data_IF_266613824263
#
_entry.id   IF_266613824263
#
_cell.length_a   1.000
_cell.length_b   1.000
_cell.length_c   1.000
_cell.angle_alpha   90.00
_cell.angle_beta   90.00
_cell.angle_gamma   90.00
#
_symmetry.space_group_name_H-M   'P 1'
#
loop_
_entity.id
_entity.type
_entity.pdbx_description
1 polymer ?
#
# COMPACT_ATOMS: atom_id res chain seq x y z
N UNK A 1 -15.79 48.43 -46.59
CA UNK A 1 -16.38 47.24 -46.13
C UNK A 1 -14.99 46.39 -46.29
N UNK A 2 -13.88 47.00 -46.34
CA UNK A 2 -12.73 45.68 -46.59
C UNK A 2 -11.84 45.98 -44.80
N UNK A 3 -11.77 46.70 -44.06
CA UNK A 3 -11.42 47.12 -42.74
C UNK A 3 -11.54 46.55 -41.62
N UNK A 4 -13.17 46.17 -41.77
CA UNK A 4 -13.90 45.48 -40.85
C UNK A 4 -13.84 44.20 -40.94
N UNK A 5 -13.45 43.40 -41.60
CA UNK A 5 -13.49 42.04 -42.18
C UNK A 5 -11.98 40.89 -41.82
N UNK A 6 -10.98 42.33 -41.42
CA UNK A 6 -9.53 42.14 -41.56
C UNK A 6 -9.18 41.88 -39.97
N UNK A 7 -10.08 43.08 -39.29
CA UNK A 7 -9.97 42.80 -37.92
C UNK A 7 -10.34 41.17 -36.77
N UNK A 8 -11.42 41.14 -38.10
CA UNK A 8 -12.88 40.20 -37.06
C UNK A 8 -11.63 38.43 -37.54
N UNK A 9 -10.55 38.76 -38.45
CA UNK A 9 -9.75 37.07 -38.57
C UNK A 9 -9.07 37.58 -37.90
N UNK A 10 -8.46 38.42 -37.62
CA UNK A 10 -6.94 38.81 -36.55
C UNK A 10 -7.74 38.68 -34.83
N UNK A 11 -8.80 38.72 -34.84
CA UNK A 11 -9.33 38.17 -33.10
C UNK A 11 -9.40 36.55 -33.47
N UNK A 12 -9.97 36.31 -34.59
CA UNK A 12 -10.37 34.56 -34.15
C UNK A 12 -8.70 33.98 -34.07
N UNK A 13 -7.82 34.03 -34.56
CA UNK A 13 -6.72 33.29 -34.96
C UNK A 13 -6.00 33.68 -33.62
N UNK A 14 -6.20 35.05 -33.16
CA UNK A 14 -5.48 34.58 -31.35
C UNK A 14 -6.31 33.94 -30.59
N UNK A 15 -7.72 34.01 -30.39
CA UNK A 15 -8.40 32.53 -29.84
C UNK A 15 -7.73 31.27 -29.93
N UNK A 16 -7.98 31.36 -31.23
CA UNK A 16 -7.65 29.75 -31.65
C UNK A 16 -6.23 29.64 -30.56
N UNK A 17 -5.20 30.04 -30.95
CA UNK A 17 -3.67 29.67 -30.58
C UNK A 17 -3.66 30.19 -28.85
N UNK A 18 -4.34 30.89 -28.19
CA UNK A 18 -4.44 31.14 -27.18
C UNK A 18 -5.07 29.47 -26.16
N UNK A 19 -6.45 28.73 -26.45
CA UNK A 19 -6.71 27.59 -26.81
C UNK A 19 -5.92 26.63 -26.86
N UNK A 20 -4.90 26.78 -27.65
CA UNK A 20 -3.63 25.53 -28.15
C UNK A 20 -2.44 25.57 -27.17
N UNK A 21 -2.34 26.77 -26.81
CA UNK A 21 -1.12 26.87 -25.38
C UNK A 21 -1.88 26.33 -24.32
N UNK A 22 -3.01 26.40 -24.16
CA UNK A 22 -4.02 26.09 -22.73
C UNK A 22 -3.52 24.57 -22.45
N UNK A 23 -4.21 23.78 -23.92
CA UNK A 23 -4.27 22.56 -24.12
C UNK A 23 -2.98 21.69 -23.61
N UNK A 24 -2.19 22.35 -24.34
CA UNK A 24 -0.46 22.35 -24.29
C UNK A 24 -0.04 22.01 -22.43
N UNK A 25 0.04 23.07 -21.71
CA UNK A 25 -0.16 23.27 -20.46
C UNK A 25 -0.70 22.36 -19.62
N UNK A 26 -2.11 21.94 -19.90
CA UNK A 26 -2.87 20.95 -19.36
C UNK A 26 -2.19 19.67 -19.50
N UNK A 27 -1.73 19.18 -20.72
CA UNK A 27 -1.26 18.25 -20.87
C UNK A 27 0.08 17.69 -20.57
N UNK A 28 0.83 18.87 -20.14
CA UNK A 28 1.92 18.50 -19.35
C UNK A 28 1.75 18.87 -18.36
N UNK A 29 1.07 18.94 -17.23
CA UNK A 29 0.34 19.39 -15.54
C UNK A 29 0.22 17.49 -15.38
N UNK A 30 -1.10 17.08 -16.72
CA UNK A 30 -1.40 15.57 -16.68
C UNK A 30 -0.19 14.88 -16.58
N UNK A 31 1.12 15.07 -17.06
CA UNK A 31 2.25 14.73 -17.30
C UNK A 31 2.90 14.18 -16.22
N UNK A 32 3.60 15.38 -15.76
CA UNK A 32 4.11 15.40 -14.12
C UNK A 32 3.28 15.13 -12.86
N UNK A 33 1.60 15.04 -13.02
CA UNK A 33 0.71 14.48 -11.76
C UNK A 33 0.83 12.68 -11.76
N UNK A 34 1.04 12.23 -12.95
CA UNK A 34 1.31 10.47 -13.00
C UNK A 34 2.17 10.58 -12.02
N UNK A 35 1.00 9.25 -10.98
CA UNK A 35 1.40 8.69 -9.89
C UNK A 35 2.97 7.55 -10.41
N UNK A 36 3.58 7.63 -10.14
CA UNK A 36 4.84 6.56 -10.35
C UNK A 36 3.56 5.04 -10.24
N UNK A 37 3.88 4.08 -11.45
CA UNK A 37 3.37 3.00 -11.82
C UNK A 37 3.50 1.97 -10.88
N UNK A 38 2.48 1.93 -9.58
CA UNK A 38 2.99 0.80 -8.37
C UNK A 38 4.00 -0.25 -8.78
N UNK A 39 4.99 -0.62 -8.21
CA UNK A 39 5.71 -1.59 -8.04
C UNK A 39 5.18 -2.77 -7.28
N UNK A 40 3.90 -3.00 -8.30
CA UNK A 40 2.92 -4.07 -8.04
C UNK A 40 4.07 -5.44 -8.65
N UNK A 41 4.66 -6.41 -8.31
CA UNK A 41 5.04 -7.18 -8.79
C UNK A 41 4.28 -7.51 -10.33
N UNK A 42 4.91 -7.44 -11.50
CA UNK A 42 4.65 -7.66 -12.91
C UNK A 42 3.76 -9.16 -12.68
N UNK A 43 2.93 -8.57 -13.45
CA UNK A 43 1.58 -9.62 -13.40
C UNK A 43 2.09 -10.71 -13.90
N UNK A 44 2.68 -11.50 -14.13
CA UNK A 44 2.94 -12.35 -14.36
C UNK A 44 1.79 -12.91 -15.77
N UNK A 45 1.71 -13.58 -16.69
CA UNK A 45 0.70 -13.62 -17.63
C UNK A 45 -0.09 -15.20 -16.79
N UNK A 46 -0.81 -15.48 -16.02
CA UNK A 46 -1.13 -16.33 -14.97
C UNK A 46 -2.61 -15.97 -15.03
N UNK A 47 -2.99 -15.04 -16.22
CA UNK A 47 -4.11 -15.63 -16.89
C UNK A 47 -4.56 -17.10 -18.13
N UNK A 48 -3.43 -17.36 -18.43
CA UNK A 48 -3.57 -18.69 -18.96
C UNK A 48 -3.44 -20.12 -17.67
N UNK A 49 -4.44 -20.99 -18.52
CA UNK A 49 -4.99 -21.98 -17.67
C UNK A 49 -3.53 -22.81 -17.65
N UNK A 50 -2.46 -22.49 -16.82
CA UNK A 50 -1.57 -23.48 -16.72
C UNK A 50 -2.04 -24.80 -16.45
N UNK A 51 -1.24 -25.62 -18.05
CA UNK A 51 -1.10 -27.12 -18.40
C UNK A 51 -0.87 -27.71 -16.91
N UNK A 52 -1.58 -28.32 -16.62
CA UNK A 52 -1.58 -28.82 -15.13
C UNK A 52 -0.29 -29.65 -15.31
N UNK A 53 0.01 -30.46 -16.43
CA UNK A 53 0.87 -31.44 -16.11
C UNK A 53 2.16 -30.89 -16.76
N UNK A 54 2.93 -29.62 -16.52
CA UNK A 54 3.88 -28.63 -16.47
C UNK A 54 4.24 -28.23 -15.19
N UNK A 55 4.34 -28.79 -13.60
CA UNK A 55 4.91 -27.84 -12.54
C UNK A 55 6.11 -27.68 -12.58
N UNK A 56 6.98 -27.28 -12.91
CA UNK A 56 8.02 -26.51 -12.68
C UNK A 56 8.47 -26.31 -11.59
N UNK A 57 9.30 -27.36 -10.22
CA UNK A 57 9.29 -26.88 -9.01
C UNK A 57 9.81 -25.31 -9.13
N UNK A 58 9.89 -24.06 -9.07
CA UNK A 58 10.50 -22.82 -9.07
C UNK A 58 11.06 -22.66 -7.65
N UNK A 59 12.55 -22.49 -6.77
CA UNK A 59 13.14 -22.71 -6.13
C UNK A 59 12.85 -20.87 -5.55
N UNK A 60 11.55 -20.83 -4.67
CA UNK A 60 11.58 -19.59 -4.37
C UNK A 60 12.17 -19.31 -3.23
N UNK A 61 13.23 -18.42 -3.15
CA UNK A 61 13.96 -17.40 -2.27
C UNK A 61 13.34 -16.28 -1.91
N UNK A 62 13.27 -15.87 -0.52
CA UNK A 62 12.32 -14.84 0.10
C UNK A 62 13.65 -13.79 -0.08
N UNK A 63 13.46 -12.53 -0.82
CA UNK A 63 13.85 -11.29 -1.06
C UNK A 63 14.61 -10.60 0.35
N UNK A 64 15.71 -10.09 0.51
CA UNK A 64 15.82 -9.38 1.86
C UNK A 64 15.34 -8.44 1.68
N UNK A 65 14.33 -8.02 2.55
CA UNK A 65 13.76 -6.78 3.27
C UNK A 65 14.73 -5.43 2.88
N UNK A 66 14.69 -4.13 2.49
CA UNK A 66 15.17 -2.72 2.21
C UNK A 66 14.99 -2.85 3.86
N UNK A 67 16.05 -1.70 4.34
CA UNK A 67 15.57 -0.75 5.56
C UNK A 67 14.50 0.04 5.37
N UNK A 68 13.35 0.22 6.42
CA UNK A 68 12.61 1.08 6.25
C UNK A 68 13.14 2.22 6.61
N UNK A 69 12.68 3.25 5.71
CA UNK A 69 13.54 4.77 5.89
C UNK A 69 12.68 5.46 6.90
N UNK A 70 13.67 6.45 7.52
CA UNK A 70 13.50 7.40 8.84
C UNK A 70 12.40 6.47 9.71
N UNK A 71 12.47 5.07 10.33
CA UNK A 71 11.39 4.55 11.26
C UNK A 71 12.63 4.70 12.80
N UNK A 72 11.39 5.08 13.37
CA UNK A 72 11.83 5.30 14.94
C UNK A 72 11.16 5.41 15.78
N UNK A 73 11.20 4.36 16.93
CA UNK A 73 10.52 3.58 17.90
C UNK A 73 9.79 4.97 18.43
N UNK A 74 10.77 5.85 18.82
CA UNK A 74 9.96 7.36 19.41
C UNK A 74 9.14 8.34 18.76
N UNK A 75 9.66 8.45 17.58
CA UNK A 75 8.85 9.39 16.21
C UNK A 75 7.71 8.96 15.52
N UNK A 76 8.29 7.97 14.97
CA UNK A 76 7.03 7.08 13.96
C UNK A 76 5.73 7.07 14.63
N UNK A 77 4.84 7.85 13.98
CA UNK A 77 3.41 7.83 14.56
C UNK A 77 3.19 6.60 14.15
N UNK A 78 1.51 6.26 15.28
CA UNK A 78 1.05 4.72 14.22
C UNK A 78 0.26 5.13 13.23
N UNK A 79 0.39 4.40 12.52
CA UNK A 79 -0.85 4.40 11.02
C UNK A 79 -2.30 4.32 11.80
N UNK A 80 -2.98 5.15 11.27
CA UNK A 80 -4.31 5.50 11.41
C UNK A 80 -5.52 3.99 10.77
N UNK A 81 -5.93 3.60 11.82
CA UNK A 81 -6.49 2.31 11.54
C UNK A 81 -7.17 2.51 10.74
N UNK A 82 -7.71 1.57 9.40
CA UNK A 82 -8.10 1.29 8.61
C UNK A 82 -9.88 0.79 9.04
N UNK A 83 -10.23 1.40 9.12
CA UNK A 83 -12.02 0.97 9.29
C UNK A 83 -12.44 0.12 8.72
N UNK A 84 -13.02 -0.91 9.19
CA UNK A 84 -13.51 -2.03 8.38
C UNK A 84 -14.81 -1.18 7.34
N UNK A 85 -14.53 -1.62 6.21
CA UNK A 85 -16.02 -0.75 5.40
C UNK A 85 -16.75 -1.78 4.73
N UNK A 86 -17.85 -1.52 5.96
CA UNK A 86 -18.99 -1.95 5.45
C UNK A 86 -20.07 -1.58 4.69
N UNK A 87 -20.97 -3.15 4.04
CA UNK A 87 -21.25 -2.48 2.17
C UNK A 87 -21.03 -3.07 1.52
N UNK A 88 -22.12 -3.38 0.80
CA UNK A 88 -22.91 -4.90 -0.58
C UNK A 88 -21.59 -5.15 -0.92
N UNK A 89 -20.88 -4.19 -1.14
CA UNK A 89 -19.51 -3.78 -2.58
C UNK A 89 -18.06 -4.55 -1.78
N UNK A 90 -18.64 -5.03 -0.15
CA UNK A 90 -16.89 -4.85 0.73
C UNK A 90 -17.44 -6.16 0.66
N UNK A 91 -16.73 -7.61 -0.01
CA UNK A 91 -16.58 -8.55 -0.01
C UNK A 91 -15.57 -9.21 1.53
N UNK A 92 -14.90 -8.23 1.32
CA UNK A 92 -13.47 -8.82 2.28
C UNK A 92 -13.95 -8.68 3.79
N UNK A 93 -14.69 -9.62 4.61
CA UNK A 93 -15.13 -9.38 5.66
C UNK A 93 -14.20 -8.93 6.85
N UNK A 94 -12.61 -9.80 6.86
CA UNK A 94 -11.63 -9.75 7.54
C UNK A 94 -10.84 -8.78 6.95
N UNK A 95 -9.80 -7.91 7.08
CA UNK A 95 -8.83 -6.77 6.63
C UNK A 95 -7.51 -7.38 6.63
N UNK A 96 -7.71 -9.06 5.87
CA UNK A 96 -6.38 -9.57 4.85
C UNK A 96 -6.06 -8.14 3.91
N UNK A 97 -4.71 -7.74 4.21
CA UNK A 97 -4.01 -7.36 3.25
C UNK A 97 -2.95 -8.02 2.01
N UNK A 98 -2.93 -8.02 1.35
CA UNK A 98 -1.58 -8.54 0.58
C UNK A 98 -0.35 -7.59 0.71
N UNK A 99 0.50 -8.41 1.71
CA UNK A 99 2.23 -7.56 1.95
C UNK A 99 2.79 -7.75 0.90
N UNK A 100 3.67 -7.10 0.24
CA UNK A 100 4.88 -7.97 -0.05
C UNK A 100 5.75 -8.33 0.68
N UNK A 101 6.48 -9.68 -0.01
CA UNK A 101 7.29 -9.88 0.84
C UNK A 101 8.57 -8.92 1.58
N UNK A 102 9.06 -7.72 0.92
CA UNK A 102 9.85 -6.50 0.92
C UNK A 102 9.68 -5.92 1.88
N UNK A 103 7.88 -5.53 2.48
CA UNK A 103 6.99 -4.38 3.43
C UNK A 103 7.50 -5.16 4.40
N UNK A 104 7.91 -4.20 5.24
CA UNK A 104 7.99 -4.38 7.29
C UNK A 104 6.36 -4.04 7.56
N UNK A 105 6.25 -4.80 8.84
CA UNK A 105 5.40 -4.58 9.90
C UNK A 105 5.76 -3.28 10.66
N UNK A 106 5.47 -2.48 10.52
CA UNK A 106 6.10 -0.97 11.25
C UNK A 106 5.38 -1.33 12.79
N UNK A 107 6.71 -0.94 13.76
CA UNK A 107 6.70 -0.82 15.44
C UNK A 107 5.95 1.25 15.23
N UNK A 108 5.52 1.30 15.89
CA UNK A 108 5.35 2.67 16.26
C UNK A 108 5.41 3.22 17.84
N UNK A 109 5.36 4.52 17.74
CA UNK A 109 5.90 5.13 19.16
C UNK A 109 4.93 4.58 20.52
N UNK A 110 4.02 3.94 20.05
CA UNK A 110 2.74 3.63 21.30
C UNK A 110 2.99 1.73 21.66
N UNK A 111 4.01 1.57 20.84
CA UNK A 111 4.36 0.35 20.86
C UNK A 111 4.75 -0.47 22.79
N UNK A 112 6.03 0.92 22.84
CA UNK A 112 6.34 0.05 24.27
C UNK A 112 5.55 0.60 24.89
N UNK A 113 4.38 1.00 25.46
CA UNK A 113 3.22 1.65 26.28
C UNK A 113 2.39 0.26 26.27
N UNK A 114 1.93 0.10 25.18
CA UNK A 114 1.33 -1.26 24.46
C UNK A 114 1.66 -2.30 25.47
N UNK A 115 3.07 -2.83 25.23
CA UNK A 115 3.94 -4.06 25.66
C UNK A 115 3.95 -3.73 27.10
N UNK A 116 3.96 -2.37 27.61
CA UNK A 116 4.19 -2.34 29.32
C UNK A 116 2.56 -2.65 30.62
N UNK A 117 1.58 -1.34 29.20
CA UNK A 117 0.41 -2.29 29.83
C UNK A 117 -0.05 -3.86 29.29
N UNK A 118 0.28 -4.72 28.17
CA UNK A 118 -0.02 -6.02 28.45
C UNK A 118 0.87 -6.36 29.58
N UNK A 119 2.19 -6.41 29.55
CA UNK A 119 2.90 -6.91 30.62
C UNK A 119 2.27 -6.73 32.06
N UNK A 120 1.86 -5.54 32.48
CA UNK A 120 1.31 -5.57 33.83
C UNK A 120 -0.27 -6.40 33.72
N UNK A 121 -0.94 -6.07 32.71
CA UNK A 121 -2.10 -7.08 32.91
C UNK A 121 -2.00 -8.58 32.86
N UNK A 122 -1.05 -9.09 32.28
CA UNK A 122 -0.35 -10.32 32.22
C UNK A 122 0.19 -10.42 33.95
N UNK A 123 0.76 -9.79 34.67
CA UNK A 123 0.88 -9.94 35.85
C UNK A 123 -0.23 -9.51 37.18
N UNK A 124 -1.17 -9.30 36.89
CA UNK A 124 -2.14 -8.83 37.30
C UNK A 124 -3.35 -10.01 37.49
N UNK A 125 -3.36 -10.88 36.43
CA UNK A 125 -4.15 -11.45 36.07
C UNK A 125 -3.56 -12.98 36.73
N UNK A 126 -2.35 -13.10 36.46
CA UNK A 126 -1.37 -14.46 37.02
C UNK A 126 -1.89 -15.88 36.61
N UNK A 127 -2.38 -16.40 37.59
CA UNK A 127 -3.05 -17.60 37.40
C UNK A 127 -4.40 -17.69 36.65
N UNK A 128 -4.68 -16.98 36.62
CA UNK A 128 -5.81 -17.03 35.68
C UNK A 128 -5.77 -16.50 34.34
N UNK A 129 -4.75 -16.65 33.97
CA UNK A 129 -4.00 -16.30 32.39
C UNK A 129 -3.88 -18.10 32.00
N UNK A 130 -4.31 -18.14 30.70
CA UNK A 130 -4.05 -19.57 30.03
C UNK A 130 -2.77 -19.77 30.16
N UNK A 131 -2.48 -21.11 30.48
CA UNK A 131 -1.09 -21.57 30.09
C UNK A 131 -0.83 -22.82 29.05
N UNK A 132 0.65 -22.48 28.42
CA UNK A 132 0.80 -23.93 27.34
C UNK A 132 0.80 -24.89 27.99
N UNK A 133 0.10 -26.04 27.50
CA UNK A 133 -0.12 -27.71 27.77
C UNK A 133 1.35 -28.08 27.66
N UNK A 134 1.87 -28.50 29.27
CA UNK A 134 3.40 -29.46 29.26
C UNK A 134 3.48 -29.86 27.38
N UNK A 135 2.74 -31.20 27.24
CA UNK A 135 2.93 -31.58 25.91
C UNK A 135 3.51 -30.58 24.59
N UNK A 136 2.49 -29.29 24.48
CA UNK A 136 2.77 -28.41 23.61
C UNK A 136 3.39 -27.62 23.85
N UNK A 137 4.32 -27.55 24.77
CA UNK A 137 5.54 -26.51 25.28
C UNK A 137 6.40 -26.46 23.97
N UNK A 138 7.20 -27.72 23.41
CA UNK A 138 8.36 -27.72 22.25
C UNK A 138 7.51 -26.47 21.19
N UNK A 139 6.24 -27.29 20.70
CA UNK A 139 5.67 -26.53 19.52
C UNK A 139 5.64 -25.01 19.73
N UNK A 140 5.46 -24.65 20.93
CA UNK A 140 5.01 -23.23 21.26
C UNK A 140 6.54 -22.13 20.83
N UNK A 141 8.00 -22.89 21.49
CA UNK A 141 9.21 -22.22 21.19
C UNK A 141 9.60 -22.21 20.03
N UNK A 142 8.98 -23.16 19.12
CA UNK A 142 9.38 -23.01 18.07
C UNK A 142 9.03 -21.92 16.98
N UNK A 143 7.78 -21.52 17.92
CA UNK A 143 7.35 -19.95 17.15
C UNK A 143 7.83 -18.23 17.78
N UNK A 144 8.75 -18.91 18.84
CA UNK A 144 9.18 -17.23 19.69
C UNK A 144 10.27 -16.72 18.89
#
# INVERSE_FOLDING_TARGET
MTLLVQTLHLTEFTGAAACLVLAVILVIFKGFNRKPPSLRPEKDEAGKAADQNNFKSRDFKMPTPPPYPEWSIESTKPLPYRALRYGPKYNVTMGLRTIPPIEWVELNCQFPKYHADKAARLLKRGEKCAKTHPDTFPAAVELL
#
